data_IF_907045428508
#
_entry.id   IF_907045428508
#
_cell.length_a   1.000
_cell.length_b   1.000
_cell.length_c   1.000
_cell.angle_alpha   90.00
_cell.angle_beta   90.00
_cell.angle_gamma   90.00
#
_symmetry.space_group_name_H-M   'P 1'
#
loop_
_entity.id
_entity.type
_entity.pdbx_description
1 polymer ?
#
# COMPACT_ATOMS: atom_id res chain seq x y z
N UNK A 1 0.89 -19.35 -4.47
CA UNK A 1 0.32 -19.23 -5.71
C UNK A 1 -0.64 -19.10 -5.84
N UNK A 2 -1.62 -19.68 -5.20
CA UNK A 2 -3.22 -18.29 -4.32
C UNK A 2 -2.95 -17.08 -4.56
N UNK A 3 -2.20 -16.48 -4.01
CA UNK A 3 -1.51 -14.94 -3.83
C UNK A 3 -1.18 -14.38 -4.39
N UNK A 4 -0.23 -14.69 -5.50
CA UNK A 4 0.22 -14.19 -6.99
C UNK A 4 -1.18 -14.54 -7.80
N UNK A 5 -1.80 -14.94 -7.78
CA UNK A 5 -3.08 -15.12 -8.95
C UNK A 5 -3.88 -14.09 -8.73
N UNK A 6 -4.55 -13.95 -7.16
CA UNK A 6 -4.86 -13.12 -6.68
C UNK A 6 -4.80 -11.58 -6.49
N UNK A 7 -3.14 -10.99 -6.87
CA UNK A 7 -3.14 -9.97 -7.00
C UNK A 7 -2.76 -9.63 -8.44
N UNK A 8 -2.40 -10.54 -9.26
CA UNK A 8 -2.46 -10.73 -11.12
C UNK A 8 -3.76 -10.41 -11.33
N UNK A 9 -4.28 -11.06 -11.20
CA UNK A 9 -5.86 -10.85 -11.46
C UNK A 9 -6.46 -9.36 -11.10
N UNK A 10 -5.99 -8.77 -9.52
CA UNK A 10 -6.83 -7.77 -9.21
C UNK A 10 -6.04 -7.04 -10.00
N UNK A 11 -5.01 -6.60 -10.51
CA UNK A 11 -3.99 -5.96 -11.20
C UNK A 11 -4.46 -5.66 -13.00
N UNK A 12 -4.68 -6.70 -13.15
CA UNK A 12 -5.42 -6.88 -14.82
C UNK A 12 -6.72 -6.21 -14.60
N UNK A 13 -7.78 -6.71 -13.73
CA UNK A 13 -9.09 -5.93 -13.68
C UNK A 13 -8.88 -4.57 -13.25
N UNK A 14 -8.15 -3.54 -12.53
CA UNK A 14 -7.71 -2.49 -12.32
C UNK A 14 -7.02 -1.96 -13.68
N UNK A 15 -5.99 -2.52 -14.45
CA UNK A 15 -5.65 -1.63 -15.80
C UNK A 15 -7.03 -2.05 -16.69
N UNK A 16 -8.04 -3.00 -16.76
CA UNK A 16 -9.38 -2.51 -17.42
C UNK A 16 -10.04 -1.59 -17.15
N UNK A 17 -9.83 -0.83 -15.95
CA UNK A 17 -10.90 -0.19 -15.29
C UNK A 17 -10.26 1.48 -15.55
N UNK A 18 -8.94 1.49 -15.39
CA UNK A 18 -7.75 2.01 -15.95
C UNK A 18 -8.05 2.82 -17.31
N UNK A 19 -7.82 1.69 -17.87
CA UNK A 19 -8.10 1.74 -19.54
C UNK A 19 -9.26 2.23 -19.90
N UNK A 20 -10.43 2.00 -19.28
CA UNK A 20 -11.71 2.48 -19.77
C UNK A 20 -11.82 4.02 -19.31
N UNK A 21 -11.60 4.36 -18.19
CA UNK A 21 -10.89 5.77 -17.45
C UNK A 21 -10.24 7.02 -18.35
N UNK A 22 -8.89 5.93 -18.33
CA UNK A 22 -8.30 7.02 -19.77
C UNK A 22 -8.96 7.01 -20.75
N UNK A 23 -9.77 6.30 -21.38
CA UNK A 23 -10.28 6.43 -22.64
C UNK A 23 -11.58 7.58 -22.73
N UNK A 24 -12.07 7.36 -21.42
CA UNK A 24 -13.47 8.64 -21.57
C UNK A 24 -12.35 9.77 -20.64
N UNK A 25 -11.17 9.99 -20.18
CA UNK A 25 -10.43 11.25 -20.32
C UNK A 25 -9.96 11.56 -21.42
N UNK A 26 -9.48 10.81 -22.40
CA UNK A 26 -8.93 11.24 -23.19
C UNK A 26 -9.81 11.88 -24.57
N UNK A 27 -11.15 11.00 -24.82
CA UNK A 27 -11.84 10.94 -25.87
C UNK A 27 -13.64 11.04 -25.23
N UNK A 28 -13.68 11.58 -24.15
CA UNK A 28 -15.36 11.86 -23.79
C UNK A 28 -16.18 11.20 -24.10
N UNK A 29 -17.25 11.53 -24.19
CA UNK A 29 -18.35 10.46 -24.66
C UNK A 29 -18.50 9.93 -25.99
N UNK A 30 -17.16 9.39 -26.62
CA UNK A 30 -17.25 9.05 -28.16
C UNK A 30 -16.94 7.40 -28.20
N UNK A 31 -17.73 6.69 -28.26
CA UNK A 31 -19.25 7.36 -29.48
C UNK A 31 -20.24 7.63 -28.65
N UNK A 32 -20.68 7.82 -27.97
CA UNK A 32 -21.84 8.41 -26.46
C UNK A 32 -22.19 7.32 -25.57
N UNK A 33 -21.52 5.77 -25.82
CA UNK A 33 -21.97 4.67 -25.07
C UNK A 33 -21.69 4.69 -23.77
N UNK A 34 -20.74 5.86 -23.27
CA UNK A 34 -19.93 6.06 -21.68
C UNK A 34 -21.07 6.44 -21.37
N UNK A 35 -21.68 7.64 -21.73
CA UNK A 35 -22.29 8.71 -21.04
C UNK A 35 -23.83 8.13 -20.94
N UNK A 36 -24.36 7.47 -22.18
CA UNK A 36 -25.34 6.50 -22.01
C UNK A 36 -25.09 5.63 -20.66
N UNK A 37 -24.24 4.93 -20.70
CA UNK A 37 -24.30 3.45 -19.55
C UNK A 37 -24.12 4.33 -18.23
N UNK A 38 -23.25 5.61 -18.12
CA UNK A 38 -23.26 6.49 -16.60
C UNK A 38 -24.28 6.77 -16.35
N UNK A 39 -25.55 7.29 -17.39
CA UNK A 39 -26.83 8.09 -16.87
C UNK A 39 -27.65 6.90 -16.58
N UNK A 40 -27.80 5.59 -16.94
CA UNK A 40 -27.67 4.33 -16.75
C UNK A 40 -27.83 4.23 -15.55
N UNK A 41 -26.67 4.16 -15.03
CA UNK A 41 -26.30 3.65 -13.50
C UNK A 41 -26.11 5.32 -12.94
N UNK A 42 -27.10 5.88 -13.02
CA UNK A 42 -26.94 7.21 -12.25
C UNK A 42 -26.23 8.18 -11.95
N UNK A 43 -24.68 8.03 -12.47
CA UNK A 43 -23.86 9.51 -12.55
C UNK A 43 -23.82 10.50 -13.69
N UNK A 44 -23.32 10.82 -13.96
CA UNK A 44 -22.69 11.77 -15.03
C UNK A 44 -21.32 10.93 -15.73
N UNK A 45 -20.65 11.42 -16.75
CA UNK A 45 -20.05 10.82 -17.28
C UNK A 45 -18.46 11.31 -16.12
N UNK A 46 -18.68 12.49 -15.72
CA UNK A 46 -17.54 12.65 -14.95
C UNK A 46 -17.38 12.36 -13.95
N UNK A 47 -18.27 12.23 -12.91
CA UNK A 47 -18.48 11.08 -11.53
C UNK A 47 -18.39 9.90 -11.82
N UNK A 48 -18.63 9.23 -13.16
CA UNK A 48 -18.32 7.87 -13.34
C UNK A 48 -17.05 7.79 -13.44
N UNK A 49 -16.41 8.61 -13.97
CA UNK A 49 -14.96 8.64 -15.03
C UNK A 49 -13.87 8.85 -13.19
N UNK A 50 -14.22 9.87 -12.45
CA UNK A 50 -13.66 10.28 -11.01
C UNK A 50 -13.87 8.63 -10.47
N UNK A 51 -14.96 8.13 -10.18
CA UNK A 51 -14.68 6.64 -9.56
C UNK A 51 -14.13 5.47 -9.88
N UNK A 52 -14.37 5.69 -11.60
CA UNK A 52 -13.35 4.43 -12.14
C UNK A 52 -12.12 4.82 -11.93
N UNK A 53 -11.82 5.85 -11.94
CA UNK A 53 -10.19 6.00 -11.62
C UNK A 53 -9.79 6.24 -10.15
N UNK A 54 -10.57 6.25 -9.26
CA UNK A 54 -10.33 6.13 -7.45
C UNK A 54 -10.39 4.21 -7.46
N UNK A 55 -11.08 3.44 -8.36
CA UNK A 55 -11.22 2.33 -7.94
C UNK A 55 -9.98 1.19 -8.86
N UNK A 56 -9.46 1.95 -9.63
CA UNK A 56 -8.42 1.64 -11.11
C UNK A 56 -7.23 2.13 -9.64
N UNK A 57 -7.03 3.07 -9.08
CA UNK A 57 -5.45 3.34 -8.30
C UNK A 57 -5.29 2.43 -6.99
N UNK A 58 -6.64 2.22 -6.00
CA UNK A 58 -6.80 1.36 -5.19
C UNK A 58 -6.23 0.40 -5.31
N UNK A 59 -7.28 -0.58 -6.23
CA UNK A 59 -6.53 -1.67 -6.91
C UNK A 59 -5.57 -2.22 -7.69
N UNK A 60 -4.98 -1.23 -8.16
CA UNK A 60 -3.93 -1.04 -8.29
C UNK A 60 -2.23 -1.24 -7.99
N UNK A 61 -2.65 -0.21 -6.64
CA UNK A 61 -1.83 -0.12 -5.62
C UNK A 61 -1.49 -1.29 -4.53
N UNK A 62 -2.92 -2.03 -4.27
CA UNK A 62 -3.13 -2.84 -2.97
C UNK A 62 -2.38 -4.19 -4.15
N UNK A 63 -2.83 -4.55 -5.27
CA UNK A 63 -2.41 -5.30 -6.05
C UNK A 63 -0.56 -5.61 -5.99
N UNK A 64 0.18 -4.19 -7.09
CA UNK A 64 1.04 -4.25 -6.60
C UNK A 64 1.99 -4.66 -5.47
N UNK A 65 1.64 -4.55 -4.20
CA UNK A 65 1.91 -4.48 -3.03
C UNK A 65 1.64 -6.12 -2.79
N UNK A 66 0.77 -6.83 -3.13
CA UNK A 66 0.20 -8.16 -3.15
C UNK A 66 1.30 -8.99 -4.10
N UNK A 67 1.78 -8.82 -4.86
CA UNK A 67 2.77 -9.43 -6.01
C UNK A 67 4.04 -9.35 -5.04
N UNK A 68 4.69 -8.26 -4.15
CA UNK A 68 5.80 -8.03 -3.79
C UNK A 68 5.52 -8.90 -2.14
N UNK A 69 4.42 -8.92 -1.78
CA UNK A 69 4.13 -9.81 -0.28
C UNK A 69 4.37 -11.59 -0.87
N UNK A 70 4.11 -11.87 -2.31
CA UNK A 70 3.72 -12.96 -2.69
C UNK A 70 5.37 -13.44 -3.54
N UNK A 71 6.12 -12.80 -3.65
CA UNK A 71 7.61 -12.35 -3.84
C UNK A 71 8.32 -12.77 -2.33
N UNK A 72 8.00 -12.31 -1.36
CA UNK A 72 8.49 -12.12 0.05
C UNK A 72 7.98 -14.53 0.52
N UNK A 73 6.60 -14.27 0.35
CA UNK A 73 6.09 -15.90 0.71
C UNK A 73 6.80 -16.96 -0.12
N UNK A 74 7.06 -16.51 -1.17
CA UNK A 74 7.80 -17.60 -2.09
C UNK A 74 9.38 -17.83 -2.08
N UNK A 75 9.98 -17.08 -1.50
CA UNK A 75 11.43 -16.29 -1.44
C UNK A 75 11.61 -17.12 -0.10
N UNK A 76 10.78 -16.35 0.75
CA UNK A 76 11.28 -16.92 1.84
C UNK A 76 10.88 -17.50 3.07
N UNK A 77 9.43 -17.73 2.34
CA UNK A 77 8.12 -18.43 2.91
C UNK A 77 8.59 -20.15 2.97
N UNK A 78 9.18 -20.84 2.05
CA UNK A 78 9.14 -22.75 1.77
C UNK A 78 8.99 -23.54 2.62
N UNK A 79 10.16 -23.41 3.52
CA UNK A 79 10.52 -24.17 4.57
C UNK A 79 9.98 -24.07 6.24
N UNK A 80 8.78 -23.28 6.05
CA UNK A 80 8.24 -23.16 7.19
C UNK A 80 7.73 -24.17 7.93
N UNK A 81 7.73 -24.62 9.46
CA UNK A 81 7.43 -25.62 9.79
C UNK A 81 5.74 -25.63 11.20
N UNK A 82 5.28 -26.69 11.09
CA UNK A 82 4.49 -26.92 12.51
C UNK A 82 3.43 -25.93 12.83
N UNK A 83 2.97 -25.13 13.52
CA UNK A 83 2.01 -23.89 13.92
C UNK A 83 2.38 -22.84 13.19
N UNK A 84 3.49 -22.67 12.82
CA UNK A 84 3.88 -21.55 12.27
C UNK A 84 3.71 -21.43 10.89
N UNK A 85 3.37 -22.73 10.21
CA UNK A 85 3.03 -22.86 8.67
C UNK A 85 2.00 -22.72 8.54
N UNK A 86 0.97 -22.75 9.78
CA UNK A 86 -0.69 -22.77 9.80
C UNK A 86 -0.77 -21.61 9.98
N UNK A 87 0.03 -21.02 10.67
CA UNK A 87 -0.08 -19.28 11.15
C UNK A 87 0.13 -18.42 9.62
N UNK A 88 1.24 -19.02 8.97
CA UNK A 88 1.72 -18.41 7.72
C UNK A 88 0.25 -18.59 6.39
N UNK A 89 -0.27 -19.73 6.48
CA UNK A 89 -1.42 -19.95 5.49
C UNK A 89 -2.36 -19.18 5.84
N UNK A 90 -2.80 -19.12 7.45
CA UNK A 90 -3.77 -17.96 7.96
C UNK A 90 -3.70 -16.92 6.92
N UNK A 91 -2.58 -16.12 7.61
CA UNK A 91 -2.53 -14.95 7.29
C UNK A 91 -2.20 -14.89 5.67
N UNK A 92 -1.81 -15.51 4.91
CA UNK A 92 -1.84 -15.65 3.08
C UNK A 92 -3.34 -15.78 3.00
N UNK A 93 -4.60 -16.80 3.52
CA UNK A 93 -5.86 -16.34 3.11
C UNK A 93 -6.44 -15.25 3.47
N UNK A 94 -6.11 -14.27 4.59
CA UNK A 94 -6.38 -13.02 5.03
C UNK A 94 -6.39 -12.17 3.99
N UNK A 95 -5.02 -12.07 3.42
CA UNK A 95 -4.56 -10.85 2.23
C UNK A 95 -5.48 -11.50 0.94
N UNK A 96 -5.63 -13.13 0.76
CA UNK A 96 -6.12 -13.45 -0.55
C UNK A 96 -7.89 -13.06 -0.44
N UNK A 97 -8.44 -13.09 0.61
CA UNK A 97 -9.88 -12.09 0.91
C UNK A 97 -9.66 -11.14 0.70
N UNK A 98 -9.10 -10.46 1.96
CA UNK A 98 -9.21 -9.00 1.33
C UNK A 98 -8.99 -8.58 -0.14
N UNK A 99 -8.00 -9.04 -0.99
CA UNK A 99 -7.80 -8.99 -2.05
C UNK A 99 -9.17 -8.70 -3.20
N UNK A 100 -9.95 -10.01 -2.67
CA UNK A 100 -11.16 -10.37 -3.26
C UNK A 100 -12.46 -9.85 -3.15
N UNK A 101 -12.50 -9.47 -1.71
CA UNK A 101 -13.68 -8.26 -1.67
C UNK A 101 -12.90 -7.13 -2.15
N UNK A 102 -12.08 -6.29 -1.77
CA UNK A 102 -11.88 -5.21 -2.15
C UNK A 102 -11.93 -5.08 -3.44
N UNK A 103 -11.62 -5.89 -4.92
CA UNK A 103 -11.53 -6.08 -5.84
C UNK A 103 -13.58 -6.35 -5.85
N UNK A 104 -13.93 -7.24 -5.51
CA UNK A 104 -15.64 -7.13 -5.55
C UNK A 104 -16.47 -5.44 -4.97
N UNK A 105 -16.38 -5.02 -3.86
CA UNK A 105 -16.33 -3.71 -3.22
C UNK A 105 -16.14 -2.44 -4.50
N UNK A 106 -14.74 -2.34 -4.88
CA UNK A 106 -14.68 -1.75 -6.33
C UNK A 106 -15.00 -1.76 -7.45
N UNK A 107 -15.07 -3.48 -7.95
CA UNK A 107 -16.23 -3.16 -9.43
C UNK A 107 -17.70 -3.37 -8.58
N UNK A 108 -18.51 -3.28 -8.15
CA UNK A 108 -19.56 -3.09 -7.66
C UNK A 108 -19.50 -1.46 -7.39
N UNK A 109 -18.42 -0.77 -6.64
CA UNK A 109 -18.65 0.51 -6.95
C UNK A 109 -18.48 1.42 -8.22
N UNK A 110 -18.17 1.20 -8.65
CA UNK A 110 -17.19 1.50 -10.18
C UNK A 110 -17.93 1.10 -11.07
N UNK A 111 -19.01 0.37 -11.27
CA UNK A 111 -19.87 -0.08 -12.34
C UNK A 111 -20.96 -0.58 -11.99
N UNK A 112 -21.25 -0.42 -10.82
CA UNK A 112 -23.14 -0.44 -10.15
C UNK A 112 -23.67 0.57 -10.57
N UNK A 113 -25.23 1.16 -9.96
CA UNK A 113 -25.80 1.88 -9.36
C UNK A 113 -25.04 3.45 -8.87
N UNK A 114 -24.94 4.01 -8.97
CA UNK A 114 -24.89 5.26 -7.87
C UNK A 114 -25.57 5.12 -6.59
N UNK A 115 -26.00 4.55 -5.99
CA UNK A 115 -26.89 3.64 -5.15
C UNK A 115 -26.07 2.60 -4.70
N UNK A 116 -24.80 2.25 -5.33
CA UNK A 116 -24.26 1.10 -4.88
C UNK A 116 -22.28 1.66 -4.31
N UNK A 117 -22.69 3.23 -4.30
CA UNK A 117 -21.14 3.48 -3.45
C UNK A 117 -20.51 2.79 -2.15
N UNK A 118 -19.33 2.59 -2.41
CA UNK A 118 -18.62 2.01 -0.98
C UNK A 118 -19.37 2.45 0.15
N UNK A 119 -20.09 1.93 1.08
CA UNK A 119 -20.65 2.34 2.36
C UNK A 119 -19.66 2.96 3.36
N UNK A 120 -20.28 3.42 4.36
CA UNK A 120 -19.15 3.69 5.25
C UNK A 120 -19.34 2.72 6.69
N UNK A 121 -18.31 2.70 7.29
CA UNK A 121 -18.89 1.49 8.45
C UNK A 121 -18.03 2.32 9.44
N UNK A 122 -18.55 1.67 10.70
CA UNK A 122 -18.23 2.92 12.48
C UNK A 122 -18.45 4.49 11.79
N UNK A 123 -19.86 4.68 11.60
CA UNK A 123 -20.08 6.19 11.76
C UNK A 123 -20.63 6.60 12.86
N UNK A 124 -20.71 7.88 12.51
CA UNK A 124 -21.46 8.81 13.80
C UNK A 124 -22.61 8.10 13.65
N UNK A 125 -23.39 7.85 12.88
CA UNK A 125 -25.08 7.87 12.92
C UNK A 125 -25.12 6.27 12.90
N UNK A 126 -23.83 5.23 13.69
CA UNK A 126 -23.96 4.26 13.95
C UNK A 126 -22.74 3.02 13.06
N UNK A 127 -23.31 1.79 13.27
CA UNK A 127 -22.45 0.59 12.56
C UNK A 127 -22.29 0.72 10.98
N UNK A 128 -23.13 1.07 10.05
CA UNK A 128 -23.13 0.93 8.87
C UNK A 128 -23.97 2.06 8.43
N UNK A 129 -23.67 2.67 7.10
CA UNK A 129 -24.12 4.40 6.49
C UNK A 129 -24.01 3.73 4.76
N UNK A 130 -25.18 3.71 4.15
CA UNK A 130 -24.71 4.15 2.77
C UNK A 130 -23.80 5.62 2.75
N UNK A 131 -23.36 5.44 1.52
CA UNK A 131 -22.53 7.08 1.17
C UNK A 131 -23.34 8.06 1.24
N UNK A 132 -23.06 8.97 1.24
CA UNK A 132 -23.90 10.41 1.32
C UNK A 132 -24.84 10.64 2.44
N UNK A 133 -24.76 9.91 3.43
CA UNK A 133 -25.69 9.69 4.47
C UNK A 133 -25.04 10.15 5.86
N UNK A 134 -23.60 9.73 5.86
CA UNK A 134 -22.87 10.56 7.07
C UNK A 134 -21.58 10.85 6.72
N UNK A 135 -20.96 11.87 7.26
CA UNK A 135 -20.10 12.89 6.74
C UNK A 135 -18.76 12.46 7.59
N UNK A 136 -18.96 11.30 8.19
CA UNK A 136 -17.65 10.83 9.06
C UNK A 136 -18.03 8.86 9.51
N UNK A 137 -17.00 8.46 8.78
CA UNK A 137 -16.97 6.92 8.88
C UNK A 137 -15.89 6.06 7.97
N UNK A 138 -15.45 5.52 8.16
CA UNK A 138 -14.71 4.54 7.88
C UNK A 138 -15.41 3.93 6.05
N UNK A 139 -14.23 3.78 5.35
CA UNK A 139 -14.53 3.62 4.00
C UNK A 139 -14.49 1.87 3.90
N UNK A 140 -15.83 0.81 3.94
CA UNK A 140 -15.29 -0.42 3.87
C UNK A 140 -14.41 -0.70 2.87
N UNK A 141 -14.07 -0.06 1.96
CA UNK A 141 -12.19 -1.01 0.89
C UNK A 141 -11.61 -0.40 2.10
N UNK A 142 -11.53 0.94 2.65
CA UNK A 142 -10.11 0.80 3.49
C UNK A 142 -10.24 0.01 4.27
N UNK A 143 -11.15 -0.10 5.19
CA UNK A 143 -11.28 -1.37 6.72
C UNK A 143 -10.53 -2.20 6.39
N UNK A 144 -10.95 -2.92 4.39
CA UNK A 144 -10.95 -4.07 4.04
C UNK A 144 -9.35 -4.25 3.80
N UNK A 145 -8.99 -3.22 3.16
CA UNK A 145 -7.03 -3.29 3.00
C UNK A 145 -6.45 -2.92 4.26
N UNK A 146 -7.08 -2.11 5.30
CA UNK A 146 -6.43 -1.77 6.34
C UNK A 146 -6.93 -3.14 7.12
N UNK A 147 -7.36 -4.11 7.57
CA UNK A 147 -7.52 -5.02 8.41
C UNK A 147 -7.22 -6.52 7.54
N UNK A 148 -7.57 -6.85 6.39
CA UNK A 148 -7.25 -8.34 5.75
C UNK A 148 -5.76 -8.26 5.13
N UNK A 149 -6.02 -6.77 4.42
CA UNK A 149 -4.82 -7.19 3.67
C UNK A 149 -3.49 -6.78 4.37
N UNK A 150 -3.19 -5.46 4.86
CA UNK A 150 -2.24 -4.74 5.69
C UNK A 150 -1.78 -5.53 6.82
N UNK A 151 -2.81 -6.05 7.92
CA UNK A 151 -2.32 -6.70 9.01
C UNK A 151 -2.20 -8.45 8.90
N UNK A 152 -3.15 -8.81 7.39
CA UNK A 152 -2.67 -10.12 7.00
C UNK A 152 -1.31 -10.22 6.46
N UNK A 153 -0.43 -9.19 5.71
CA UNK A 153 0.63 -9.21 5.47
C UNK A 153 1.47 -9.40 6.25
N UNK A 154 1.41 -8.52 6.99
CA UNK A 154 2.27 -7.85 8.48
C UNK A 154 2.24 -9.58 9.05
N UNK A 155 1.22 -10.07 9.51
CA UNK A 155 1.12 -11.51 10.07
C UNK A 155 1.76 -12.45 9.44
N UNK A 156 1.93 -12.40 7.68
CA UNK A 156 2.43 -13.00 6.92
C UNK A 156 3.82 -13.18 6.97
N UNK A 157 4.60 -12.06 7.09
CA UNK A 157 5.93 -11.77 7.02
C UNK A 157 6.53 -11.73 8.45
N UNK A 158 6.16 -12.12 9.96
CA UNK A 158 6.23 -11.74 10.78
C UNK A 158 6.22 -13.43 11.00
N UNK A 159 5.09 -14.18 10.48
CA UNK A 159 5.40 -15.81 10.60
C UNK A 159 6.30 -16.54 10.35
N UNK A 160 6.57 -16.01 9.11
CA UNK A 160 8.17 -16.31 8.16
C UNK A 160 9.45 -15.78 9.40
N UNK A 161 9.70 -14.53 9.44
CA UNK A 161 10.69 -14.52 9.70
C UNK A 161 10.85 -14.38 11.52
N UNK A 162 10.06 -14.71 11.97
CA UNK A 162 9.95 -15.38 13.62
C UNK A 162 9.94 -17.11 13.51
N UNK A 163 9.17 -17.54 12.47
CA UNK A 163 9.02 -19.36 12.22
C UNK A 163 10.35 -20.10 12.39
N UNK A 164 9.87 -21.21 12.94
CA UNK A 164 10.68 -22.65 13.08
C UNK A 164 10.52 -23.15 11.69
N UNK A 165 11.74 -22.55 11.38
CA UNK A 165 12.24 -23.53 10.15
C UNK A 165 12.70 -25.24 9.91
N UNK A 166 12.56 -25.97 9.05
CA UNK A 166 13.46 -27.03 9.04
C UNK A 166 15.49 -27.05 9.38
N UNK A 167 15.40 -27.68 10.47
CA UNK A 167 16.95 -28.05 10.90
C UNK A 167 17.61 -27.37 10.00
N UNK A 168 17.47 -27.79 8.90
CA UNK A 168 18.79 -27.80 8.02
C UNK A 168 18.58 -26.37 6.72
N UNK A 169 17.25 -26.15 6.77
CA UNK A 169 16.98 -24.54 5.92
C UNK A 169 16.24 -23.31 7.06
N UNK A 170 17.22 -23.53 7.77
CA UNK A 170 16.79 -22.00 8.10
C UNK A 170 16.94 -20.75 7.65
N UNK A 171 16.15 -19.83 7.61
CA UNK A 171 16.56 -18.50 6.60
C UNK A 171 18.26 -17.89 7.51
N UNK A 172 19.04 -18.10 6.34
CA UNK A 172 20.45 -17.78 6.53
C UNK A 172 20.35 -15.81 6.84
N UNK A 173 21.87 -15.64 7.60
CA UNK A 173 21.93 -14.25 8.32
C UNK A 173 20.95 -13.14 7.13
N UNK A 174 21.51 -13.20 6.29
CA UNK A 174 21.40 -12.23 5.06
C UNK A 174 19.70 -12.16 4.54
N UNK A 175 19.27 -13.29 4.26
CA UNK A 175 17.73 -13.53 4.31
C UNK A 175 17.00 -12.95 5.48
N UNK A 176 17.24 -13.47 6.87
CA UNK A 176 16.84 -12.78 8.18
C UNK A 176 16.73 -11.39 7.86
N UNK A 177 18.05 -11.04 8.03
CA UNK A 177 18.41 -9.44 8.07
C UNK A 177 17.04 -8.84 7.08
N UNK A 178 17.37 -9.10 6.02
CA UNK A 178 16.83 -8.03 4.75
C UNK A 178 14.85 -8.59 5.05
N UNK A 179 14.53 -9.59 5.76
CA UNK A 179 13.45 -9.76 6.26
C UNK A 179 12.86 -9.04 7.33
N UNK A 180 13.59 -8.39 8.03
CA UNK A 180 13.49 -7.98 9.84
C UNK A 180 13.35 -6.58 8.90
N UNK A 181 14.14 -6.13 7.78
CA UNK A 181 13.79 -4.02 6.95
C UNK A 181 12.33 -4.58 6.43
N UNK A 182 12.13 -5.21 5.53
CA UNK A 182 10.74 -5.54 4.87
C UNK A 182 9.80 -5.70 5.86
N UNK A 183 9.81 -6.32 7.06
CA UNK A 183 8.81 -6.37 8.18
C UNK A 183 8.56 -5.14 8.63
N UNK A 184 9.69 -4.09 8.98
CA UNK A 184 9.94 -2.81 9.52
C UNK A 184 9.05 -1.93 8.72
N UNK A 185 9.47 -2.19 7.34
CA UNK A 185 8.64 -1.03 6.46
C UNK A 185 7.44 -1.44 6.60
N UNK A 186 6.91 -2.67 6.25
CA UNK A 186 5.68 -2.82 6.44
C UNK A 186 4.68 -2.49 7.39
N UNK A 187 5.59 -2.91 9.00
CA UNK A 187 4.89 -2.33 10.25
C UNK A 187 4.51 -0.31 10.65
N UNK A 188 5.63 -0.28 9.80
CA UNK A 188 5.34 1.57 8.97
C UNK A 188 4.52 2.18 8.08
N UNK A 189 3.83 0.98 6.94
CA UNK A 189 2.96 1.37 6.46
C UNK A 189 1.58 1.26 7.30
N UNK A 190 1.44 -0.27 7.85
CA UNK A 190 0.27 -0.69 8.56
C UNK A 190 0.28 0.65 9.87
N UNK A 191 0.79 1.44 10.75
CA UNK A 191 0.88 2.58 11.14
C UNK A 191 0.16 3.87 10.77
N UNK A 192 0.99 4.35 8.91
CA UNK A 192 0.47 5.13 8.40
C UNK A 192 -0.71 5.03 7.77
N UNK A 193 -1.06 3.99 7.37
CA UNK A 193 -2.24 3.68 6.15
C UNK A 193 -3.24 3.33 7.05
N UNK A 194 -3.19 2.29 7.76
CA UNK A 194 -4.76 1.18 8.71
C UNK A 194 -4.75 2.76 9.89
N UNK A 195 -3.46 2.45 10.61
CA UNK A 195 -3.58 3.44 11.68
C UNK A 195 -4.24 5.19 11.60
N UNK A 196 -3.62 5.91 11.12
CA UNK A 196 -3.49 7.61 10.72
C UNK A 196 -5.23 7.80 9.25
N UNK A 197 -5.49 6.22 8.57
CA UNK A 197 -6.42 6.56 7.51
C UNK A 197 -7.72 6.18 8.21
N UNK A 198 -7.58 5.34 9.36
CA UNK A 198 -8.74 5.15 10.46
C UNK A 198 -8.98 6.37 11.29
N UNK A 199 -8.63 6.59 11.59
CA UNK A 199 -8.22 7.99 12.74
C UNK A 199 -8.79 8.70 11.67
N UNK A 200 -8.87 9.71 10.60
CA UNK A 200 -9.29 10.10 9.64
C UNK A 200 -10.37 10.34 8.74
N UNK A 201 -10.50 9.24 8.59
CA UNK A 201 -12.02 8.87 8.16
C UNK A 201 -13.30 8.69 9.17
N UNK A 202 -12.94 8.14 10.42
CA UNK A 202 -13.26 8.05 11.23
C UNK A 202 -14.00 9.79 11.85
N UNK A 203 -12.61 10.58 11.43
CA UNK A 203 -12.69 12.01 12.10
C UNK A 203 -12.90 13.00 10.97
N UNK A 204 -13.82 12.46 10.45
CA UNK A 204 -14.21 13.83 8.72
C UNK A 204 -14.60 14.92 8.89
N UNK A 205 -14.97 14.64 9.95
CA UNK A 205 -15.63 16.30 10.63
C UNK A 205 -14.66 17.35 10.68
N UNK A 206 -13.29 16.56 11.06
CA UNK A 206 -12.34 18.06 11.10
C UNK A 206 -11.50 17.87 10.22
N UNK A 207 -11.08 16.20 9.41
CA UNK A 207 -9.58 16.18 8.78
C UNK A 207 -10.20 16.08 7.57
N UNK A 208 -11.50 16.30 6.92
CA UNK A 208 -11.57 16.03 5.53
C UNK A 208 -11.38 17.14 4.92
N UNK A 209 -10.13 17.08 3.99
CA UNK A 209 -9.50 17.96 3.12
C UNK A 209 -10.18 18.46 2.01
N UNK A 210 -11.03 18.01 1.60
CA UNK A 210 -12.12 18.60 0.58
C UNK A 210 -13.26 19.27 1.02
N UNK A 211 -13.18 19.67 2.21
CA UNK A 211 -14.16 20.48 2.77
C UNK A 211 -13.63 21.10 3.83
N UNK A 212 -14.22 22.40 3.83
CA UNK A 212 -13.88 23.76 4.84
C UNK A 212 -14.06 23.03 6.46
N UNK A 213 -13.09 22.45 6.63
CA UNK A 213 -13.16 21.85 8.17
C UNK A 213 -12.08 22.45 8.75
N UNK A 214 -12.18 21.90 10.60
CA UNK A 214 -11.01 22.48 10.92
C UNK A 214 -9.58 22.14 10.85
N UNK A 215 -9.39 20.93 10.67
CA UNK A 215 -8.12 20.58 10.83
C UNK A 215 -7.65 20.01 9.47
N UNK A 216 -8.29 20.43 7.82
CA UNK A 216 -8.53 20.22 6.54
C UNK A 216 -6.99 20.47 6.41
N UNK A 217 -5.92 20.64 6.87
CA UNK A 217 -4.81 21.06 6.29
C UNK A 217 -4.22 19.57 6.29
N UNK A 218 -4.10 19.08 8.12
CA UNK A 218 -3.97 17.95 8.43
C UNK A 218 -3.94 16.81 7.01
N UNK A 219 -5.78 16.90 7.13
CA UNK A 219 -5.87 16.18 5.92
C UNK A 219 -5.45 15.58 4.39
N UNK A 220 -4.87 16.96 4.70
CA UNK A 220 -4.33 17.19 3.28
C UNK A 220 -2.66 16.82 3.46
N UNK A 221 -1.61 17.28 4.39
CA UNK A 221 -0.65 16.01 4.75
C UNK A 221 -0.79 14.72 4.64
N UNK A 222 -1.70 14.15 5.19
CA UNK A 222 -1.74 12.97 5.28
C UNK A 222 -2.21 12.27 4.44
N UNK A 223 -3.31 12.42 3.32
CA UNK A 223 -3.63 12.32 1.67
C UNK A 223 -2.43 12.22 1.00
N UNK A 224 -1.38 13.13 1.03
CA UNK A 224 -0.01 13.09 0.49
C UNK A 224 0.71 11.97 0.83
N UNK A 225 1.07 12.16 1.90
CA UNK A 225 1.93 11.57 2.64
C UNK A 225 1.77 9.90 2.62
N UNK A 226 0.52 9.86 3.12
CA UNK A 226 -0.24 8.38 2.99
C UNK A 226 -0.33 7.74 2.06
N UNK A 227 -0.10 8.67 0.40
CA UNK A 227 -0.33 7.75 -0.80
C UNK A 227 1.20 7.68 -1.05
N UNK A 228 1.99 8.77 -1.38
CA UNK A 228 2.97 9.12 -2.09
C UNK A 228 4.42 8.20 -1.40
N UNK A 229 4.53 7.94 -0.01
CA UNK A 229 5.35 7.77 0.74
C UNK A 229 4.69 6.09 1.76
N UNK A 230 3.40 5.99 2.07
CA UNK A 230 3.70 5.01 3.05
C UNK A 230 3.14 3.90 1.36
N UNK A 231 1.92 4.11 0.37
CA UNK A 231 1.87 3.22 -0.54
C UNK A 231 2.45 2.87 -2.00
N UNK A 232 3.13 3.80 -2.25
CA UNK A 232 4.44 4.50 -2.75
C UNK A 232 5.78 4.25 -2.77
N UNK A 233 5.92 4.83 -1.96
CA UNK A 233 7.79 4.75 -1.96
C UNK A 233 7.95 3.82 -0.78
N UNK A 234 7.28 3.54 0.25
CA UNK A 234 7.84 2.29 0.73
C UNK A 234 7.82 0.97 -0.15
N UNK A 235 6.44 0.53 -0.58
CA UNK A 235 6.48 -0.53 -1.59
C UNK A 235 8.03 -0.69 -2.25
N UNK A 236 8.46 0.34 -2.92
CA UNK A 236 9.11 0.42 -3.53
C UNK A 236 10.73 -0.25 -2.98
N UNK A 237 10.96 0.72 -2.01
CA UNK A 237 12.18 0.42 -1.16
C UNK A 237 12.24 -1.09 -0.49
N UNK A 238 11.26 -1.67 -0.47
CA UNK A 238 10.74 -3.33 -0.32
C UNK A 238 11.26 -4.23 -1.00
N UNK A 239 11.41 -3.52 -2.76
CA UNK A 239 11.88 -4.52 -3.51
C UNK A 239 13.05 -4.08 -3.68
N UNK A 240 13.44 -2.98 -3.74
CA UNK A 240 15.35 -2.52 -3.42
C UNK A 240 15.84 -3.87 -2.34
N UNK A 241 15.42 -2.95 -1.35
CA UNK A 241 15.74 -4.40 -0.14
C UNK A 241 15.96 -5.95 -1.00
N UNK A 242 14.92 -6.40 -1.69
CA UNK A 242 15.12 -8.02 -1.78
C UNK A 242 15.89 -8.29 -2.53
N UNK A 243 15.48 -7.26 -3.67
CA UNK A 243 16.94 -7.12 -5.03
C UNK A 243 18.84 -6.68 -4.38
N UNK A 244 18.70 -5.73 -3.55
CA UNK A 244 20.16 -5.87 -3.03
C UNK A 244 20.48 -6.81 -2.56
N UNK A 245 19.94 -7.73 -1.61
CA UNK A 245 20.43 -8.99 -0.93
C UNK A 245 20.37 -9.91 -2.12
N UNK A 246 20.05 -9.89 -3.56
CA UNK A 246 19.90 -11.09 -4.93
C UNK A 246 21.23 -10.48 -5.16
N UNK A 247 21.43 -9.01 -5.23
CA UNK A 247 22.51 -8.73 -6.56
C UNK A 247 24.09 -8.36 -5.57
N UNK A 248 24.16 -7.93 -4.82
CA UNK A 248 25.50 -7.41 -3.84
C UNK A 248 26.07 -8.53 -2.71
N UNK A 249 27.35 -8.04 -2.69
CA UNK A 249 27.78 -8.88 -1.86
C UNK A 249 27.14 -8.97 -0.15
N UNK A 250 27.43 -9.23 0.72
CA UNK A 250 26.79 -9.55 2.45
C UNK A 250 27.21 -8.15 2.59
N UNK A 251 28.32 -7.95 2.32
CA UNK A 251 29.00 -6.17 2.81
C UNK A 251 28.47 -5.25 2.48
N UNK A 252 28.16 -5.07 1.26
CA UNK A 252 26.92 -3.75 0.64
C UNK A 252 25.55 -4.02 0.71
N UNK A 253 25.71 -4.90 0.74
CA UNK A 253 23.79 -5.47 1.32
C UNK A 253 23.81 -4.99 2.72
N UNK A 254 24.14 -4.88 3.73
CA UNK A 254 24.37 -4.75 5.16
C UNK A 254 24.29 -3.35 4.82
N UNK A 255 25.28 -2.77 4.34
CA UNK A 255 24.83 -1.11 4.10
C UNK A 255 24.00 -0.52 3.84
N UNK A 256 23.35 -1.25 2.80
CA UNK A 256 22.35 -0.67 1.76
C UNK A 256 20.94 -0.91 2.63
N UNK A 257 20.92 -1.91 3.59
CA UNK A 257 19.62 -2.15 4.59
C UNK A 257 19.57 -1.66 5.38
N UNK A 258 21.11 -1.24 6.02
CA UNK A 258 20.93 -0.29 7.18
C UNK A 258 20.46 1.05 6.56
N UNK A 259 20.68 1.74 5.39
CA UNK A 259 20.31 2.72 5.19
C UNK A 259 19.00 3.29 4.57
N UNK A 260 19.07 1.74 4.13
CA UNK A 260 17.02 2.40 3.49
C UNK A 260 15.62 1.91 4.89
N UNK A 261 16.63 1.09 6.37
CA UNK A 261 15.71 1.32 6.92
C UNK A 261 15.50 2.25 7.88
N UNK A 262 16.69 3.14 8.37
CA UNK A 262 17.34 4.34 8.39
C UNK A 262 16.17 5.02 7.90
N UNK A 263 16.36 5.76 6.53
CA UNK A 263 15.72 6.04 5.81
C UNK A 263 13.61 6.04 6.26
N UNK A 264 13.39 4.79 5.87
CA UNK A 264 12.15 4.42 6.24
C UNK A 264 11.80 5.11 7.29
N UNK A 265 12.34 4.75 8.47
CA UNK A 265 12.22 5.29 10.23
C UNK A 265 12.05 6.71 9.80
N UNK A 266 12.62 7.13 9.67
CA UNK A 266 12.70 8.98 9.36
C UNK A 266 11.56 9.57 8.84
N UNK A 267 11.67 8.66 7.33
CA UNK A 267 10.49 9.28 6.94
C UNK A 267 9.08 9.16 7.69
N UNK A 268 9.13 7.74 8.22
CA UNK A 268 7.96 7.43 8.98
C UNK A 268 7.57 8.14 10.36
N UNK A 269 8.58 8.79 11.21
CA UNK A 269 8.33 9.58 12.17
C UNK A 269 8.20 11.15 11.10
N UNK A 270 8.78 11.45 9.98
CA UNK A 270 8.85 13.15 9.79
C UNK A 270 7.11 12.82 8.91
N UNK A 271 6.41 11.98 8.73
CA UNK A 271 5.28 11.93 8.29
C UNK A 271 4.11 12.10 9.43
N UNK A 272 4.51 11.83 10.16
CA UNK A 272 3.57 11.47 11.28
C UNK A 272 3.73 12.82 12.03
N UNK A 273 4.61 13.60 12.56
CA UNK A 273 5.47 14.77 12.64
C UNK A 273 4.29 16.00 11.61
N UNK A 274 4.31 15.86 10.42
CA UNK A 274 3.58 16.23 9.84
C UNK A 274 2.08 16.59 9.61
N UNK A 275 1.77 15.13 9.87
CA UNK A 275 0.32 14.67 9.80
C UNK A 275 -0.42 15.23 11.01
N UNK A 276 0.35 15.45 12.39
CA UNK A 276 -0.02 15.23 13.33
C UNK A 276 0.29 16.53 14.38
N UNK A 277 1.35 16.70 14.32
CA UNK A 277 1.70 17.83 14.85
C UNK A 277 1.88 19.67 13.97
N UNK A 278 2.18 19.47 12.84
CA UNK A 278 2.53 20.62 12.02
C UNK A 278 2.41 20.57 10.82
N UNK A 279 1.32 20.39 9.37
CA UNK A 279 1.12 20.55 8.27
C UNK A 279 1.80 21.41 6.96
N UNK A 280 2.32 22.57 8.22
CA UNK A 280 2.20 23.82 7.38
C UNK A 280 4.08 23.39 6.48
N UNK A 281 4.03 24.32 5.65
CA UNK A 281 4.76 24.32 4.03
C UNK A 281 6.36 24.34 5.10
N UNK A 282 7.10 23.76 4.82
CA UNK A 282 8.78 24.26 5.55
C UNK A 282 8.73 23.84 7.13
N UNK A 283 7.83 23.45 7.69
CA UNK A 283 7.66 22.72 9.24
C UNK A 283 8.60 21.92 9.51
N UNK A 284 8.16 21.68 10.91
CA UNK A 284 10.19 20.69 10.96
C UNK A 284 9.44 18.91 10.43
N UNK A 285 8.28 18.18 9.91
CA UNK A 285 7.74 17.28 9.41
C UNK A 285 8.25 17.60 8.05
N UNK A 286 7.92 18.57 7.80
CA UNK A 286 8.81 18.46 6.03
C UNK A 286 10.11 18.19 5.68
N UNK A 287 10.69 18.88 6.80
CA UNK A 287 12.48 18.81 6.72
C UNK A 287 12.73 17.21 6.90
N UNK A 288 12.21 16.95 8.05
CA UNK A 288 12.43 15.06 8.60
C UNK A 288 12.15 14.34 7.37
N UNK A 289 10.92 14.65 6.81
CA UNK A 289 10.93 13.62 6.06
C UNK A 289 11.71 13.53 4.57
N UNK A 290 11.98 14.81 4.32
CA UNK A 290 13.03 15.47 3.45
C UNK A 290 14.23 14.67 3.42
N UNK A 291 14.97 14.99 4.67
CA UNK A 291 16.01 14.12 5.11
C UNK A 291 16.01 12.64 5.07
N UNK A 292 15.01 12.02 5.20
CA UNK A 292 14.37 10.68 4.74
C UNK A 292 14.45 10.33 3.55
N UNK A 293 13.99 11.36 2.22
CA UNK A 293 14.05 10.91 1.09
C UNK A 293 15.22 11.14 0.37
N UNK A 294 16.24 11.95 1.00
CA UNK A 294 17.75 12.25 0.43
C UNK A 294 18.50 10.80 0.70
N UNK A 295 18.21 10.10 2.46
CA UNK A 295 18.59 9.05 2.68
C UNK A 295 18.96 8.29 1.79
N UNK A 296 16.96 7.83 1.47
CA UNK A 296 16.80 6.74 0.38
C UNK A 296 17.36 6.91 -0.61
N UNK A 297 17.44 8.26 -1.36
CA UNK A 297 17.84 8.25 -2.72
C UNK A 297 18.95 7.70 -3.21
N UNK A 298 19.99 8.33 -1.55
CA UNK A 298 21.24 8.07 -1.26
C UNK A 298 21.96 6.50 -1.57
N UNK A 299 20.65 6.03 -0.69
CA UNK A 299 20.85 4.18 -0.81
C UNK A 299 20.88 3.47 -1.84
N UNK A 300 19.52 4.04 -3.18
CA UNK A 300 19.63 4.01 -4.27
C UNK A 300 20.26 3.84 -5.08
N UNK A 301 20.95 5.35 -5.16
CA UNK A 301 22.12 5.04 -6.23
C UNK A 301 23.32 4.69 -5.66
N UNK A 302 23.39 4.54 -4.38
CA UNK A 302 24.96 3.45 -3.89
C UNK A 302 24.46 2.35 -4.27
N UNK A 303 23.28 1.29 -4.16
CA UNK A 303 22.38 0.29 -4.82
C UNK A 303 23.22 0.06 -6.64
N UNK A 304 22.75 1.37 -7.37
CA UNK A 304 22.94 1.10 -8.42
C UNK A 304 24.14 1.04 -8.79
N UNK A 305 25.49 2.13 -8.28
CA UNK A 305 26.77 1.83 -8.68
C UNK A 305 27.41 0.57 -7.81
N UNK A 306 27.20 -0.07 -7.08
CA UNK A 306 27.35 -1.26 -6.62
C UNK A 306 26.85 -2.97 -7.07
N UNK A 307 25.74 -2.54 -7.77
CA UNK A 307 25.07 -3.45 -8.64
C UNK A 307 25.67 -3.62 -9.99
N UNK A 308 26.66 -2.30 -10.12
CA UNK A 308 27.00 -2.65 -11.65
C UNK A 308 28.15 -3.66 -11.96
N UNK A 309 28.12 -4.46 -13.31
CA UNK A 309 28.99 -5.51 -13.40
C UNK A 309 30.30 -5.05 -13.27
N UNK A 310 30.49 -3.67 -14.21
CA UNK A 310 32.06 -3.18 -14.52
C UNK A 310 32.50 -2.93 -12.90
N UNK A 311 31.70 -2.67 -12.18
CA UNK A 311 32.41 -2.77 -10.62
C UNK A 311 32.87 -4.10 -10.36
N UNK A 312 31.65 -4.72 -10.26
CA UNK A 312 32.13 -6.04 -9.59
C UNK A 312 33.80 -6.68 -10.19
N UNK A 313 33.68 -6.16 -11.57
CA UNK A 313 35.49 -6.85 -12.06
C UNK A 313 36.48 -6.56 -11.21
N UNK A 314 36.29 -5.14 -10.84
CA UNK A 314 37.67 -4.73 -10.58
C UNK A 314 37.87 -4.85 -8.90
N UNK A 315 36.83 -5.75 -8.47
CA UNK A 315 36.56 -6.19 -6.89
C UNK A 315 37.38 -7.62 -6.76
N UNK A 316 37.48 -8.35 -7.75
CA UNK A 316 38.04 -9.40 -7.79
C UNK A 316 39.71 -9.48 -8.05
#
# INVERSE_FOLDING_TARGET
YYLVLASSCSALIAALIGDLAGFILDFGDWPGIMGWYAGKIGYTLEEWQSNLLRSHSDMMVVSVIGLILSVINWKYGRNVLGNVKKLKTVSEWFVITGLILMVLILVISGFGSSEFQIPHIFTEKGFFKPRGQSVAGIDLVDFIIGTFFLIGGLLLIASILFGNNKSNNLLDKTSKYTLSGVFLTWLCIVITVAGMGFLQEYRADLYNSANDVPLGDFGFAFRMLHLDVSLMLFPAIMVVMILAQQFLNEKDNKVIQRILRFGVIICTIGSLIYMVFNPQPFGPGYWVVGFGFITIISAMIYYFIRSNPIVKVKQE
#
